data_IF_776909730877
#
_entry.id   IF_776909730877
#
_cell.length_a   1.000
_cell.length_b   1.000
_cell.length_c   1.000
_cell.angle_alpha   90.00
_cell.angle_beta   90.00
_cell.angle_gamma   90.00
#
_symmetry.space_group_name_H-M   'P 1'
#
loop_
_entity.id
_entity.type
_entity.pdbx_description
1 polymer ?
#
# COMPACT_ATOMS: atom_id res chain seq x y z
N UNK A 1 -6.16 -44.46 26.31
CA UNK A 1 -5.58 -42.72 25.60
C UNK A 1 -7.21 -42.25 25.23
N UNK A 2 -7.58 -41.48 26.20
CA UNK A 2 -8.56 -40.34 26.18
C UNK A 2 -9.58 -39.92 25.00
N UNK A 3 -10.66 -39.58 24.65
CA UNK A 3 -10.98 -39.43 23.15
C UNK A 3 -10.65 -37.83 23.62
N UNK A 4 -10.60 -37.14 24.85
CA UNK A 4 -10.61 -36.24 25.09
C UNK A 4 -8.91 -35.31 24.15
N UNK A 5 -7.93 -36.28 24.78
CA UNK A 5 -6.35 -36.13 24.32
C UNK A 5 -6.53 -35.60 22.79
N UNK A 6 -7.68 -36.33 21.62
CA UNK A 6 -7.07 -36.71 20.12
C UNK A 6 -7.94 -35.40 20.43
N UNK A 7 -9.25 -34.59 21.02
CA UNK A 7 -9.80 -33.72 20.19
C UNK A 7 -9.15 -32.44 20.41
N UNK A 8 -8.32 -32.15 21.82
CA UNK A 8 -6.92 -31.50 22.02
C UNK A 8 -6.34 -31.10 21.29
N UNK A 9 -5.86 -32.03 20.51
CA UNK A 9 -4.76 -32.26 18.89
C UNK A 9 -5.09 -31.87 17.79
N UNK A 10 -6.21 -32.15 18.01
CA UNK A 10 -7.27 -31.46 16.26
C UNK A 10 -7.41 -30.01 16.69
N UNK A 11 -7.76 -29.43 17.67
CA UNK A 11 -7.99 -27.63 17.74
C UNK A 11 -6.69 -27.27 17.41
N UNK A 12 -5.34 -27.69 17.67
CA UNK A 12 -3.95 -26.88 17.51
C UNK A 12 -3.66 -26.80 16.30
N UNK A 13 -3.76 -27.38 15.25
CA UNK A 13 -3.73 -27.12 13.92
C UNK A 13 -4.45 -26.38 13.12
N UNK A 14 -5.60 -26.00 13.23
CA UNK A 14 -6.72 -25.21 13.37
C UNK A 14 -5.67 -23.47 12.77
N UNK A 15 -4.79 -23.01 13.83
CA UNK A 15 -4.21 -21.76 13.82
C UNK A 15 -2.94 -21.31 12.83
N UNK A 16 -2.48 -21.67 12.19
CA UNK A 16 -1.59 -21.26 11.15
C UNK A 16 -1.92 -20.84 9.62
N UNK A 17 -3.17 -20.41 8.97
CA UNK A 17 -3.41 -19.82 8.21
C UNK A 17 -3.13 -18.24 7.94
N UNK A 18 -2.15 -17.30 8.47
CA UNK A 18 -1.59 -15.98 8.23
C UNK A 18 -0.61 -15.93 7.13
N UNK A 19 -0.51 -16.64 6.20
CA UNK A 19 0.79 -16.07 5.08
C UNK A 19 -0.65 -15.10 3.73
N UNK A 20 -0.16 -13.88 4.91
CA UNK A 20 -0.30 -13.05 3.57
C UNK A 20 0.13 -12.74 1.84
N UNK A 21 -1.35 -13.28 1.37
CA UNK A 21 -0.79 -13.40 -0.16
C UNK A 21 -0.28 -12.52 -0.50
N UNK A 22 1.12 -12.60 -1.71
CA UNK A 22 2.21 -11.26 -2.31
C UNK A 22 1.49 -11.43 -3.08
N UNK A 23 0.34 -11.76 -4.03
CA UNK A 23 -0.22 -11.79 -5.28
C UNK A 23 -0.37 -9.94 -5.57
N UNK A 24 -1.03 -9.59 -6.55
CA UNK A 24 -1.07 -8.17 -6.56
C UNK A 24 -2.90 -8.31 -6.33
N UNK A 25 -3.41 -7.11 -5.89
CA UNK A 25 -4.68 -6.88 -6.37
C UNK A 25 -5.29 -7.66 -7.65
N UNK A 26 -6.61 -7.74 -7.64
CA UNK A 26 -7.34 -8.18 -9.37
C UNK A 26 -7.34 -6.73 -10.38
N UNK A 27 -7.64 -6.04 -9.51
CA UNK A 27 -7.92 -4.80 -10.21
C UNK A 27 -7.12 -3.27 -9.56
N UNK A 28 -5.49 -3.13 -9.97
CA UNK A 28 -5.06 -1.87 -9.80
C UNK A 28 -5.33 -0.66 -10.19
N UNK A 29 -6.38 -0.31 -11.04
CA UNK A 29 -7.21 0.38 -11.35
C UNK A 29 -7.85 1.20 -10.94
N UNK A 30 -8.30 0.68 -9.56
CA UNK A 30 -9.35 1.33 -8.77
C UNK A 30 -9.34 1.08 -7.34
N UNK A 31 -8.69 1.96 -6.72
CA UNK A 31 -8.39 2.11 -5.23
C UNK A 31 -9.49 1.84 -3.93
N UNK A 32 -10.88 1.76 -4.64
CA UNK A 32 -12.15 1.05 -3.98
C UNK A 32 -11.97 -0.48 -4.04
N UNK A 33 -11.15 -1.37 -5.13
CA UNK A 33 -11.60 -2.33 -5.27
C UNK A 33 -10.25 -3.42 -4.78
N UNK A 34 -8.86 -2.65 -4.40
CA UNK A 34 -7.58 -2.79 -3.44
C UNK A 34 -8.17 -2.99 -2.24
N UNK A 35 -8.54 -1.87 -1.94
CA UNK A 35 -8.82 -1.66 -0.55
C UNK A 35 -9.85 -2.94 -0.34
N UNK A 36 -11.24 -2.84 -1.03
CA UNK A 36 -12.17 -3.63 -0.60
C UNK A 36 -11.17 -5.65 -0.48
N UNK A 37 -10.52 -5.94 -1.40
CA UNK A 37 -9.94 -7.02 -1.82
C UNK A 37 -9.00 -7.37 -0.53
N UNK A 38 -8.15 -5.98 0.03
CA UNK A 38 -6.98 -6.31 0.84
C UNK A 38 -7.45 -5.11 1.79
N UNK A 39 -7.85 -5.25 2.69
CA UNK A 39 -8.52 -4.24 3.86
C UNK A 39 -7.13 -3.63 4.81
N UNK A 40 -6.00 -4.71 4.97
CA UNK A 40 -5.28 -4.44 5.70
C UNK A 40 -4.42 -3.45 4.59
N UNK A 41 -4.20 -3.25 3.47
CA UNK A 41 -4.01 -2.04 2.77
C UNK A 41 -4.10 -0.80 3.15
N UNK A 42 -5.38 -0.59 3.23
CA UNK A 42 -6.22 0.17 3.65
C UNK A 42 -5.65 0.87 5.18
N UNK A 43 -5.79 0.26 6.23
CA UNK A 43 -5.66 -0.21 7.73
C UNK A 43 -4.21 0.81 8.21
N UNK A 44 -2.96 0.01 7.43
CA UNK A 44 -1.33 0.47 7.00
C UNK A 44 -1.36 1.78 6.74
N UNK A 45 -1.71 2.14 5.64
CA UNK A 45 -1.44 3.64 4.77
C UNK A 45 -2.78 4.47 5.82
N UNK A 46 -3.16 4.56 6.24
CA UNK A 46 -4.49 5.37 6.94
C UNK A 46 -3.30 5.08 8.08
N UNK A 47 -2.67 4.55 9.18
CA UNK A 47 -1.26 4.55 9.84
C UNK A 47 -0.55 5.42 9.52
N UNK A 48 0.22 5.41 8.33
CA UNK A 48 1.27 6.12 7.88
C UNK A 48 0.81 7.42 7.58
N UNK A 49 -0.44 7.74 6.69
CA UNK A 49 -1.34 8.94 6.82
C UNK A 49 -0.96 9.47 7.95
N UNK A 50 -1.50 8.88 9.43
CA UNK A 50 -1.68 9.61 10.65
C UNK A 50 -0.52 10.55 10.89
N UNK A 51 0.89 9.08 10.74
CA UNK A 51 2.14 8.90 11.59
C UNK A 51 3.04 10.30 10.38
N UNK A 52 2.96 10.44 9.38
CA UNK A 52 3.60 11.10 8.41
C UNK A 52 2.82 12.12 7.67
N UNK A 53 1.92 12.26 7.94
CA UNK A 53 0.61 12.93 6.81
C UNK A 53 0.97 13.02 5.19
N UNK A 54 1.83 11.61 4.73
CA UNK A 54 1.94 11.10 3.36
C UNK A 54 0.36 10.58 3.33
N UNK A 55 -0.60 11.80 2.21
CA UNK A 55 -1.76 10.72 1.49
C UNK A 55 -1.62 9.67 1.18
N UNK A 56 -2.79 8.80 1.48
CA UNK A 56 -3.13 7.46 0.99
C UNK A 56 -3.03 7.18 -0.63
N UNK A 57 -3.57 8.26 -1.36
CA UNK A 57 -3.64 8.36 -2.91
C UNK A 57 -2.32 8.71 -3.42
N UNK A 58 -1.04 8.87 -2.24
CA UNK A 58 0.21 9.01 -3.19
C UNK A 58 1.27 7.83 -2.55
N UNK A 59 0.91 6.86 -1.50
CA UNK A 59 0.85 6.15 -0.94
C UNK A 59 0.83 4.95 -1.81
N UNK A 60 -0.46 4.60 -2.48
CA UNK A 60 -0.75 3.94 -3.67
C UNK A 60 -0.21 3.64 -5.01
N UNK A 61 -0.20 4.76 -5.36
CA UNK A 61 0.10 5.54 -6.54
C UNK A 61 2.04 4.90 -6.90
N UNK A 62 2.18 4.89 -5.57
CA UNK A 62 4.12 5.14 -5.43
C UNK A 62 4.30 3.31 -5.52
N UNK A 63 3.20 2.56 -4.42
CA UNK A 63 3.00 0.98 -4.64
C UNK A 63 2.96 0.51 -5.37
N UNK A 64 2.23 1.22 -6.19
CA UNK A 64 1.88 0.49 -7.65
C UNK A 64 2.84 0.87 -8.48
N UNK A 65 3.99 1.78 -8.47
CA UNK A 65 5.04 2.24 -9.78
C UNK A 65 5.70 1.00 -8.75
N UNK A 66 6.17 0.98 -7.96
CA UNK A 66 7.42 0.14 -7.28
C UNK A 66 6.97 -0.93 -7.41
N UNK A 67 5.84 -1.72 -7.27
CA UNK A 67 5.82 -3.34 -7.10
C UNK A 67 4.36 -3.66 -7.84
N UNK A 68 3.79 -3.44 -8.44
CA UNK A 68 2.44 -3.64 -8.35
C UNK A 68 1.04 -4.02 -7.11
N UNK A 69 1.87 -3.52 -5.76
CA UNK A 69 1.45 -3.99 -5.21
C UNK A 69 1.94 -5.67 -5.04
N UNK A 70 2.65 -6.51 -5.03
CA UNK A 70 3.33 -7.65 -5.20
C UNK A 70 4.43 -7.68 -3.89
N UNK A 71 3.89 -8.05 -2.72
CA UNK A 71 4.93 -8.21 -1.81
C UNK A 71 6.24 -8.56 -1.42
N UNK A 72 6.81 -9.03 -2.65
CA UNK A 72 7.97 -10.31 -2.58
C UNK A 72 8.34 -10.03 -4.08
N UNK A 73 7.80 -8.50 -4.49
CA UNK A 73 8.53 -8.37 -5.44
C UNK A 73 9.96 -8.17 -5.30
N UNK A 74 10.89 -8.40 -6.61
CA UNK A 74 12.94 -8.50 -6.91
C UNK A 74 13.08 -7.68 -7.98
N UNK A 75 13.88 -7.27 -7.78
CA UNK A 75 14.75 -7.18 -9.36
C UNK A 75 15.17 -8.26 -9.80
N UNK A 76 15.01 -8.01 -10.93
CA UNK A 76 15.90 -9.31 -12.32
C UNK A 76 17.27 -9.91 -11.59
N UNK A 77 17.74 -11.27 -11.98
CA UNK A 77 18.88 -11.50 -11.80
C UNK A 77 19.14 -11.32 -13.29
N UNK A 78 20.56 -11.06 -13.34
CA UNK A 78 21.38 -10.17 -14.33
C UNK A 78 22.22 -11.37 -14.58
N UNK A 79 22.45 -11.84 -16.08
CA UNK A 79 23.29 -12.80 -16.32
C UNK A 79 23.90 -12.23 -17.39
N UNK A 80 25.54 -12.91 -16.78
CA UNK A 80 26.47 -12.60 -18.43
C UNK A 80 26.42 -13.74 -19.37
N UNK A 81 26.83 -13.35 -20.30
CA UNK A 81 26.24 -14.44 -21.83
C UNK A 81 25.23 -15.22 -21.42
N UNK A 82 24.45 -14.68 -20.78
CA UNK A 82 22.74 -15.36 -20.94
C UNK A 82 22.73 -16.43 -19.65
N UNK A 83 23.66 -17.01 -19.62
CA UNK A 83 24.33 -18.02 -18.68
C UNK A 83 24.88 -18.21 -17.23
N UNK A 84 25.65 -17.38 -16.43
CA UNK A 84 26.34 -17.02 -16.02
C UNK A 84 25.62 -16.42 -14.89
N UNK A 85 25.27 -16.50 -13.52
CA UNK A 85 24.45 -15.22 -12.86
C UNK A 85 25.33 -14.92 -12.03
N UNK A 86 25.08 -13.23 -12.44
CA UNK A 86 25.67 -11.67 -11.96
C UNK A 86 25.21 -11.68 -10.34
N UNK A 87 24.21 -11.93 -10.14
CA UNK A 87 23.64 -11.51 -8.78
C UNK A 87 21.97 -10.59 -9.51
N UNK A 88 21.53 -9.68 -8.71
CA UNK A 88 20.53 -9.07 -9.01
C UNK A 88 20.93 -7.82 -9.36
N UNK A 89 20.29 -6.53 -10.25
CA UNK A 89 20.45 -5.16 -10.61
C UNK A 89 20.40 -4.62 -9.46
N UNK A 90 19.80 -4.78 -8.57
CA UNK A 90 20.00 -3.89 -7.02
C UNK A 90 19.27 -4.87 -5.88
N UNK A 91 19.49 -4.43 -4.67
CA UNK A 91 18.82 -4.88 -3.47
C UNK A 91 17.28 -4.60 -2.82
N UNK A 92 16.65 -4.15 -3.96
CA UNK A 92 15.27 -3.72 -4.22
C UNK A 92 14.66 -4.35 -4.14
N UNK A 93 13.24 -4.45 -2.90
CA UNK A 93 13.12 -5.74 -2.24
C UNK A 93 11.23 -5.21 -1.63
N UNK A 94 10.04 -5.70 -1.80
CA UNK A 94 8.83 -5.70 -1.35
C UNK A 94 8.45 -5.05 -2.23
N UNK A 95 7.02 -4.38 -1.13
CA UNK A 95 5.98 -3.54 -1.93
C UNK A 95 6.76 -2.32 -1.91
N UNK A 96 7.33 -1.39 -1.54
CA UNK A 96 8.56 -0.53 -1.28
C UNK A 96 9.66 -0.46 -2.64
N UNK A 97 10.13 -1.39 -2.61
CA UNK A 97 11.16 -1.17 -3.76
C UNK A 97 12.63 -0.56 -2.80
N UNK A 98 12.37 -0.79 -1.65
CA UNK A 98 13.17 0.35 -0.77
C UNK A 98 14.72 -0.99 -0.53
N UNK A 99 15.90 0.18 -0.87
CA UNK A 99 17.39 -0.65 -0.58
C UNK A 99 18.08 -1.29 0.45
N UNK A 100 18.55 -2.02 0.74
CA UNK A 100 19.13 -2.42 2.18
C UNK A 100 19.43 -0.85 2.83
N UNK A 101 20.50 -0.41 2.38
CA UNK A 101 21.08 0.59 3.41
C UNK A 101 19.62 1.52 3.43
N UNK A 102 18.65 2.10 2.94
CA UNK A 102 17.77 2.74 3.29
C UNK A 102 16.96 2.11 4.26
N UNK A 103 16.36 1.13 4.04
CA UNK A 103 16.03 -0.08 4.29
C UNK A 103 16.45 0.09 6.40
N UNK A 104 17.58 -0.32 6.40
CA UNK A 104 18.73 -0.42 7.70
C UNK A 104 18.57 1.48 8.08
N UNK A 105 18.90 2.03 7.51
CA UNK A 105 18.28 3.33 8.35
C UNK A 105 17.18 3.99 8.40
N UNK A 106 16.05 3.63 7.87
CA UNK A 106 14.46 3.72 8.29
C UNK A 106 14.63 3.08 10.21
N UNK A 107 15.28 1.77 9.96
CA UNK A 107 14.95 0.77 11.06
C UNK A 107 15.91 1.41 12.16
N UNK A 108 16.75 1.92 12.09
CA UNK A 108 17.34 2.54 13.06
C UNK A 108 17.00 4.02 13.32
N UNK A 109 16.36 4.57 12.43
CA UNK A 109 15.98 5.82 12.85
C UNK A 109 14.71 5.69 13.61
N UNK A 110 13.55 4.65 13.28
CA UNK A 110 12.51 4.75 13.78
C UNK A 110 12.42 3.30 15.33
N UNK A 111 13.38 3.11 15.16
CA UNK A 111 13.22 1.63 16.27
C UNK A 111 12.71 0.44 15.67
N UNK A 112 12.20 0.51 14.80
CA UNK A 112 11.51 -0.81 13.81
C UNK A 112 12.44 -1.58 13.79
N UNK A 113 13.21 -2.52 14.72
CA UNK A 113 14.67 -3.20 14.35
C UNK A 113 13.71 -4.96 13.54
N UNK A 114 12.57 -4.90 13.73
CA UNK A 114 12.27 -6.43 13.01
C UNK A 114 10.90 -6.05 11.90
N UNK A 115 11.15 -4.71 11.17
CA UNK A 115 10.50 -4.14 9.85
C UNK A 115 10.91 -5.10 9.61
N UNK A 116 9.79 -5.67 7.82
CA UNK A 116 9.65 -6.36 6.70
C UNK A 116 9.44 -5.62 5.46
N UNK A 117 10.43 -5.63 4.56
CA UNK A 117 9.95 -5.08 3.57
C UNK A 117 8.79 -5.37 2.47
N UNK A 118 8.64 -6.78 2.65
CA UNK A 118 7.20 -7.76 2.43
C UNK A 118 6.26 -7.53 3.32
N UNK A 119 5.84 -6.94 4.53
CA UNK A 119 5.09 -6.41 4.85
C UNK A 119 4.21 -5.03 5.04
N UNK A 120 3.13 -4.86 4.69
CA UNK A 120 2.45 -3.62 3.79
C UNK A 120 2.68 -2.79 4.99
N UNK A 121 2.49 -2.71 5.93
CA UNK A 121 2.43 -1.99 7.26
C UNK A 121 4.20 -1.45 7.11
N UNK A 122 5.14 -2.10 7.62
CA UNK A 122 6.06 -1.91 7.62
C UNK A 122 6.98 -1.21 6.15
N UNK A 123 6.12 -1.49 4.77
CA UNK A 123 6.43 -1.25 3.77
C UNK A 123 5.95 0.77 3.49
N UNK A 124 4.67 1.04 4.12
CA UNK A 124 4.01 2.14 4.14
C UNK A 124 4.15 2.40 4.79
N UNK A 125 4.47 2.86 6.18
CA UNK A 125 5.25 2.88 7.09
C UNK A 125 6.85 3.78 6.68
N UNK A 126 7.58 2.59 6.49
CA UNK A 126 9.02 3.82 5.45
C UNK A 126 9.16 4.19 4.38
N UNK A 127 7.72 4.30 3.48
CA UNK A 127 7.32 5.22 2.60
C UNK A 127 7.21 6.66 3.23
N UNK A 128 5.94 6.59 4.46
CA UNK A 128 5.99 7.77 5.08
C UNK A 128 7.10 8.20 5.68
N UNK A 129 7.99 7.60 6.28
CA UNK A 129 9.30 8.25 6.86
C UNK A 129 10.23 8.88 6.10
N UNK A 130 10.12 8.53 4.66
CA UNK A 130 10.74 8.49 3.75
C UNK A 130 10.75 9.59 3.08
N UNK A 131 9.01 9.93 2.51
CA UNK A 131 8.70 11.27 2.24
C UNK A 131 8.06 12.25 2.75
N UNK A 132 8.70 11.99 4.33
CA UNK A 132 8.23 13.11 5.25
C UNK A 132 10.04 13.35 5.64
N UNK A 133 10.33 12.74 5.43
CA UNK A 133 11.99 13.35 5.29
C UNK A 133 12.14 14.33 4.40
N UNK A 134 11.74 13.92 2.81
CA UNK A 134 11.90 14.44 1.92
C UNK A 134 11.35 15.97 1.77
N UNK A 135 10.32 16.14 2.07
CA UNK A 135 9.55 17.45 2.34
C UNK A 135 10.17 18.01 3.60
N UNK A 136 10.74 17.77 4.25
CA UNK A 136 11.05 18.67 5.59
C UNK A 136 13.10 19.16 4.89
N UNK A 137 13.71 18.45 4.06
CA UNK A 137 14.74 18.85 3.31
C UNK A 137 14.65 19.20 2.46
N UNK A 138 13.40 19.46 1.46
CA UNK A 138 13.57 19.63 -0.10
C UNK A 138 12.56 20.87 -0.05
N UNK A 139 11.65 20.70 0.35
CA UNK A 139 10.37 21.87 0.83
C UNK A 139 9.29 21.00 -0.04
N UNK A 140 9.22 19.88 -1.00
CA UNK A 140 8.63 19.16 -1.85
C UNK A 140 7.05 18.67 -0.48
N UNK A 141 5.96 19.23 -1.33
CA UNK A 141 4.92 18.83 -0.53
C UNK A 141 4.57 17.62 -0.57
N UNK A 142 3.64 17.26 0.68
CA UNK A 142 3.45 15.62 0.56
C UNK A 142 2.49 15.12 -0.23
N UNK A 143 1.60 15.80 -0.78
CA UNK A 143 0.93 16.08 -2.07
C UNK A 143 1.19 15.73 -3.63
N UNK A 144 2.46 16.48 -3.56
CA UNK A 144 2.88 16.12 -5.04
C UNK A 144 3.93 15.20 -5.05
N UNK A 145 2.98 13.89 -5.38
CA UNK A 145 3.27 12.93 -6.12
C UNK A 145 4.36 12.36 -7.00
N UNK A 146 4.50 13.67 -7.54
CA UNK A 146 5.63 13.76 -8.78
C UNK A 146 6.88 13.69 -8.47
N UNK A 147 7.42 15.02 -7.77
CA UNK A 147 8.20 15.07 -6.96
C UNK A 147 8.59 14.12 -5.83
N UNK A 148 7.75 14.06 -5.35
CA UNK A 148 8.35 12.88 -3.78
C UNK A 148 8.75 11.52 -4.69
N UNK A 149 7.75 11.24 -6.02
CA UNK A 149 8.43 9.77 -6.70
C UNK A 149 10.17 10.09 -7.33
N UNK A 150 10.13 11.11 -7.96
CA UNK A 150 11.78 11.93 -8.22
C UNK A 150 12.32 11.90 -7.45
N UNK A 151 12.30 12.19 -6.19
CA UNK A 151 12.80 12.02 -5.02
C UNK A 151 13.17 10.57 -4.34
N UNK A 152 12.34 10.00 -4.00
CA UNK A 152 12.28 8.90 -3.80
C UNK A 152 13.23 7.84 -4.71
N UNK A 153 13.15 8.26 -5.73
CA UNK A 153 13.98 7.15 -6.86
C UNK A 153 15.54 7.52 -7.05
N UNK A 154 15.67 8.80 -7.36
CA UNK A 154 16.75 9.61 -7.32
C UNK A 154 17.96 9.39 -5.89
N UNK A 155 17.34 9.46 -4.77
CA UNK A 155 17.34 9.58 -3.50
C UNK A 155 17.52 10.93 -3.46
N UNK A 156 16.94 11.61 -2.52
CA UNK A 156 16.96 13.09 -1.99
C UNK A 156 18.29 14.13 -2.44
N UNK A 157 19.31 13.58 -2.16
CA UNK A 157 20.88 14.24 -3.17
C UNK A 157 20.49 14.22 -4.34
N UNK A 158 20.05 13.10 -4.98
CA UNK A 158 20.37 13.11 -6.52
C UNK A 158 19.18 14.62 -7.00
N UNK A 159 17.89 14.09 -6.12
CA UNK A 159 16.88 15.60 -6.61
C UNK A 159 17.33 16.48 -6.54
N UNK A 160 18.19 17.13 -5.34
CA UNK A 160 18.55 18.26 -5.22
C UNK A 160 19.20 18.26 -6.26
N UNK A 161 20.38 17.67 -6.77
CA UNK A 161 21.44 18.06 -7.85
C UNK A 161 20.81 18.35 -9.28
N UNK A 162 19.54 17.47 -9.86
CA UNK A 162 18.72 18.05 -10.56
C UNK A 162 18.87 17.19 -11.89
N UNK A 163 19.49 15.45 -10.89
CA UNK A 163 20.06 14.63 -11.70
C UNK A 163 18.62 14.01 -12.30
N UNK A 164 17.59 14.00 -12.24
CA UNK A 164 16.43 13.42 -12.58
C UNK A 164 16.07 13.78 -13.97
N UNK A 165 16.47 15.39 -14.14
CA UNK A 165 16.67 16.57 -15.41
C UNK A 165 16.84 15.76 -16.75
N UNK A 166 17.76 14.88 -16.58
CA UNK A 166 18.03 14.33 -18.05
C UNK A 166 18.01 13.14 -17.89
N UNK A 167 16.75 12.88 -17.21
CA UNK A 167 16.04 11.52 -17.59
C UNK A 167 14.81 11.45 -18.17
N UNK A 168 14.26 11.93 -19.27
CA UNK A 168 13.08 12.08 -19.76
C UNK A 168 12.37 10.80 -19.24
N UNK A 169 12.22 9.25 -19.60
CA UNK A 169 11.59 8.45 -18.92
C UNK A 169 11.05 8.47 -17.57
N UNK A 170 12.09 9.10 -16.41
CA UNK A 170 12.16 9.02 -14.95
C UNK A 170 10.98 10.40 -14.90
N UNK A 171 11.10 11.76 -15.65
CA UNK A 171 9.84 12.38 -16.08
C UNK A 171 8.82 12.05 -16.26
N UNK A 172 8.43 11.04 -17.38
CA UNK A 172 7.34 10.56 -17.66
C UNK A 172 6.72 9.35 -16.76
N UNK A 173 7.43 8.68 -15.77
CA UNK A 173 6.84 8.24 -14.90
C UNK A 173 6.58 8.39 -13.61
N UNK A 174 7.33 9.73 -13.40
CA UNK A 174 6.49 10.70 -12.34
C UNK A 174 5.51 11.13 -12.69
N UNK A 175 5.30 11.20 -13.79
CA UNK A 175 4.01 12.22 -14.51
C UNK A 175 2.48 11.05 -13.86
N UNK A 176 2.65 9.64 -14.27
CA UNK A 176 2.37 8.79 -14.64
C UNK A 176 1.89 8.63 -12.88
N UNK A 177 3.10 8.58 -11.96
CA UNK A 177 2.80 8.27 -10.74
C UNK A 177 1.57 9.88 -10.24
N UNK A 178 1.59 10.91 -10.45
CA UNK A 178 1.00 11.83 -9.86
C UNK A 178 -0.76 11.78 -10.60
N UNK A 179 -0.42 11.19 -12.01
CA UNK A 179 -2.06 11.24 -12.26
C UNK A 179 -3.07 9.95 -12.00
N UNK A 180 -2.21 8.65 -11.26
CA UNK A 180 -2.49 7.57 -10.67
C UNK A 180 -2.90 8.06 -9.67
N UNK A 181 -2.29 9.03 -8.23
CA UNK A 181 -2.30 9.71 -6.90
C UNK A 181 -3.92 10.34 -7.16
N UNK A 182 -3.71 11.23 -8.40
CA UNK A 182 -4.90 11.67 -8.40
C UNK A 182 -6.35 11.23 -8.89
N UNK A 183 -6.39 10.47 -9.61
CA UNK A 183 -7.26 9.29 -9.86
C UNK A 183 -7.51 8.00 -8.15
N UNK A 184 -6.76 7.76 -7.93
CA UNK A 184 -6.95 7.16 -6.30
C UNK A 184 -7.20 7.97 -5.69
N UNK A 185 -7.07 9.11 -5.13
CA UNK A 185 -8.29 10.55 -4.31
C UNK A 185 -9.02 10.45 -4.76
N UNK A 186 -9.72 10.69 -6.44
CA UNK A 186 -11.07 10.90 -6.38
C UNK A 186 -11.75 9.54 -6.58
N UNK A 187 -11.44 8.42 -6.67
CA UNK A 187 -12.26 7.10 -6.25
C UNK A 187 -12.62 7.10 -4.55
N UNK A 188 -11.42 6.96 -3.75
CA UNK A 188 -11.78 7.56 -2.54
C UNK A 188 -12.48 7.94 -1.59
N UNK A 189 -11.78 9.30 -2.28
CA UNK A 189 -13.35 10.15 -1.81
C UNK A 189 -14.70 9.97 -2.12
N UNK A 190 -15.40 9.66 -3.67
CA UNK A 190 -16.25 8.92 -4.02
C UNK A 190 -17.01 8.03 -3.09
N UNK A 191 -16.41 6.77 -3.36
CA UNK A 191 -16.62 5.64 -2.23
C UNK A 191 -17.28 6.63 -1.02
N UNK A 192 -16.84 6.99 -0.35
CA UNK A 192 -16.76 7.84 0.96
C UNK A 192 -18.08 8.43 1.21
N UNK A 193 -18.36 9.11 0.15
CA UNK A 193 -19.53 9.73 0.28
C UNK A 193 -21.02 8.90 -0.06
N UNK A 194 -20.62 7.95 -0.90
CA UNK A 194 -21.27 6.99 -1.17
C UNK A 194 -22.08 6.21 0.27
N UNK A 195 -20.99 5.77 1.06
CA UNK A 195 -21.23 5.07 2.45
C UNK A 195 -21.91 6.44 3.52
N UNK A 196 -21.79 7.49 3.40
CA UNK A 196 -22.30 8.74 4.17
C UNK A 196 -23.59 8.63 3.67
N UNK A 197 -23.68 8.43 2.23
CA UNK A 197 -25.25 8.79 1.81
C UNK A 197 -26.29 7.46 2.72
N UNK A 198 -25.34 6.91 2.49
CA UNK A 198 -26.44 5.44 2.70
C UNK A 198 -26.41 5.13 4.42
N UNK A 199 -25.26 5.83 5.20
CA UNK A 199 -25.72 5.42 6.69
C UNK A 199 -26.76 6.08 6.80
N UNK A 200 -27.09 7.34 6.05
CA UNK A 200 -28.17 8.35 6.34
C UNK A 200 -29.74 7.76 6.43
N UNK A 201 -29.72 6.78 5.22
CA UNK A 201 -31.03 6.51 4.26
C UNK A 201 -31.78 5.28 5.48
N UNK A 202 -30.75 4.29 6.21
CA UNK A 202 -31.57 3.08 6.92
C UNK A 202 -32.03 2.49 6.16
N UNK A 203 -30.94 1.85 5.21
CA UNK A 203 -31.47 0.41 4.15
C UNK A 203 -30.42 -0.36 4.34
N UNK A 204 -30.90 -1.93 3.79
CA UNK A 204 -29.48 -2.78 3.72
C UNK A 204 -28.09 -2.32 3.15
N UNK A 205 -26.78 -2.71 3.45
CA UNK A 205 -25.90 -2.22 2.85
C UNK A 205 -25.51 -2.24 1.36
N UNK A 206 -25.04 -1.60 0.39
CA UNK A 206 -24.67 -2.31 -0.83
C UNK A 206 -24.33 -3.71 -0.78
N UNK A 207 -24.20 -4.85 -1.91
CA UNK A 207 -23.55 -5.59 -1.50
C UNK A 207 -22.34 -5.71 -1.43
N UNK A 208 -21.46 -5.24 -1.85
CA UNK A 208 -20.11 -4.55 -1.63
C UNK A 208 -19.29 -4.20 -0.10
N UNK A 209 -20.56 -3.68 0.60
CA UNK A 209 -20.50 -3.35 2.23
C UNK A 209 -21.25 -4.16 2.85
N UNK A 210 -22.16 -5.29 2.74
CA UNK A 210 -22.64 -6.67 2.98
C UNK A 210 -21.20 -7.95 3.29
N UNK A 211 -20.44 -7.42 2.13
CA UNK A 211 -19.08 -8.71 2.07
C UNK A 211 -18.25 -8.01 2.98
N UNK A 212 -18.13 -6.85 3.05
CA UNK A 212 -16.93 -6.00 4.32
C UNK A 212 -17.81 -6.78 5.30
N UNK A 213 -18.67 -5.92 5.51
CA UNK A 213 -19.57 -5.81 7.13
C UNK A 213 -19.46 -7.65 7.50
N UNK A 214 -19.37 -8.87 6.65
CA UNK A 214 -19.44 -9.97 6.59
C UNK A 214 -17.92 -10.40 7.57
N UNK A 215 -17.02 -10.22 6.65
CA UNK A 215 -15.84 -10.24 7.07
C UNK A 215 -15.20 -9.52 8.56
N UNK A 216 -15.90 -8.61 8.36
CA UNK A 216 -14.86 -7.87 9.33
C UNK A 216 -15.79 -7.40 10.61
N UNK A 217 -17.15 -7.08 10.26
CA UNK A 217 -18.02 -7.00 11.68
C UNK A 217 -18.43 -5.81 11.82
N UNK A 218 -19.19 -5.12 12.19
CA UNK A 218 -19.92 -3.75 12.31
C UNK A 218 -18.51 -2.80 12.76
N UNK A 219 -18.51 -1.43 12.53
CA UNK A 219 -17.84 -0.55 12.84
C UNK A 219 -17.37 -0.63 14.18
N UNK A 220 -18.53 -0.52 15.11
CA UNK A 220 -18.58 -0.36 16.34
C UNK A 220 -17.89 -1.39 17.21
N UNK A 221 -17.59 -2.51 16.94
CA UNK A 221 -16.50 -3.73 17.48
C UNK A 221 -15.26 -3.27 17.45
N UNK A 222 -14.78 -1.87 17.18
CA UNK A 222 -12.99 -1.65 17.41
C UNK A 222 -13.05 -0.48 18.12
N UNK A 223 -12.57 -0.68 19.96
CA UNK A 223 -12.63 0.34 20.53
C UNK A 223 -11.76 1.63 19.82
N UNK A 224 -11.95 2.93 19.60
CA UNK A 224 -11.10 3.72 19.35
C UNK A 224 -11.64 4.33 17.59
N UNK A 225 -12.73 3.75 17.13
CA UNK A 225 -12.99 3.87 15.44
C UNK A 225 -14.17 4.88 15.28
N UNK A 226 -13.61 6.43 15.21
CA UNK A 226 -14.55 6.92 15.12
C UNK A 226 -15.20 6.42 13.76
N UNK A 227 -16.20 6.52 13.49
CA UNK A 227 -17.27 6.73 12.27
C UNK A 227 -16.41 6.40 10.95
N UNK A 228 -16.40 5.75 10.20
CA UNK A 228 -15.41 5.37 8.89
C UNK A 228 -15.46 6.31 8.22
N UNK A 229 -14.55 7.83 7.75
CA UNK A 229 -15.04 8.63 6.84
C UNK A 229 -14.70 8.19 5.55
N UNK A 230 -15.10 7.60 4.47
CA UNK A 230 -14.58 6.48 3.47
C UNK A 230 -14.20 5.24 3.16
N UNK A 231 -15.42 4.13 2.80
CA UNK A 231 -15.13 3.17 2.12
C UNK A 231 -15.71 2.98 1.01
N UNK A 232 -14.79 2.59 0.24
CA UNK A 232 -15.69 2.24 -1.10
C UNK A 232 -16.82 1.54 -1.32
N UNK A 233 -17.68 2.07 -2.26
CA UNK A 233 -18.62 1.17 -3.07
C UNK A 233 -18.88 0.75 -4.19
N UNK A 234 -18.69 -0.44 -4.49
CA UNK A 234 -18.61 -0.57 -6.23
C UNK A 234 -20.12 -0.01 -6.46
N UNK A 235 -19.71 0.51 -7.66
CA UNK A 235 -20.80 0.82 -8.35
C UNK A 235 -21.33 -0.40 -9.69
N UNK A 236 -22.35 -1.25 -9.16
CA UNK A 236 -23.23 -2.28 -10.20
C UNK A 236 -23.12 -1.55 -11.29
N UNK A 237 -22.26 -2.22 -12.47
CA UNK A 237 -22.96 -1.98 -14.09
C UNK A 237 -24.11 -2.83 -14.06
N UNK A 238 -25.34 -2.16 -14.25
CA UNK A 238 -26.77 -3.09 -14.70
C UNK A 238 -26.01 -2.63 -16.17
N UNK A 239 -25.80 -3.99 -16.68
CA UNK A 239 -26.10 -4.08 -18.13
C UNK A 239 -27.11 -4.00 -18.51
N UNK A 240 -27.70 -3.43 -19.53
CA UNK A 240 -28.72 -2.99 -19.80
C UNK A 240 -28.96 -4.28 -21.13
N UNK A 241 -29.44 -5.34 -21.28
CA UNK A 241 -29.52 -6.11 -22.57
C UNK A 241 -30.85 -6.12 -22.38
#
# INVERSE_FOLDING_TARGET
MNNYLKLAIVMLVASCGGGGSYKAPRNLENACAITAERPAYLRAMRETERRWGIPIAVQMATIHQESRFVGNARTPHQFALGIIPMGRQSSAFGYSQALDNTWDEYRRATGNRRARRDNIRDATDFMGWYMDGTTRRLGISKRDAANQYLAYHEGRGGFSRGSHLNKSWLLRVSGDVQRRSEMYHAQLRSGGRLWARWGRKGGPPPAAAAAFLAENGPPDRFPGARKPRGICARKTQRGRG
#
